data_IF_070170457370
#
_entry.id   IF_070170457370
#
_cell.length_a   1.000
_cell.length_b   1.000
_cell.length_c   1.000
_cell.angle_alpha   90.00
_cell.angle_beta   90.00
_cell.angle_gamma   90.00
#
_symmetry.space_group_name_H-M   'P 1'
#
loop_
_entity.id
_entity.type
_entity.pdbx_description
1 polymer ?
#
# COMPACT_ATOMS: atom_id res chain seq x y z
N UNK A 1 -12.83 9.19 7.84
CA UNK A 1 -11.68 8.78 7.40
C UNK A 1 -10.84 8.53 6.30
N UNK A 2 -11.98 7.74 5.29
CA UNK A 2 -11.71 7.46 3.87
C UNK A 2 -11.39 9.04 2.82
N UNK A 3 -11.35 10.21 2.97
CA UNK A 3 -11.40 11.45 2.41
C UNK A 3 -9.96 11.59 2.87
N UNK A 4 -9.20 11.48 4.04
CA UNK A 4 -7.97 11.88 4.38
C UNK A 4 -7.19 10.65 4.53
N UNK A 5 -7.36 9.24 4.00
CA UNK A 5 -6.56 8.08 3.45
C UNK A 5 -4.95 8.37 2.90
N UNK A 6 -5.33 9.55 1.62
CA UNK A 6 -4.63 9.47 0.87
C UNK A 6 -2.52 10.11 1.73
N UNK A 7 -3.23 11.08 2.46
CA UNK A 7 -1.92 11.81 3.43
C UNK A 7 -1.34 10.14 4.34
N UNK A 8 -1.55 9.58 4.78
CA UNK A 8 -1.28 8.39 5.72
C UNK A 8 0.06 7.49 5.04
N UNK A 9 0.93 7.40 5.71
CA UNK A 9 2.07 6.46 4.83
C UNK A 9 2.30 5.31 5.94
N UNK A 10 2.20 5.27 7.20
CA UNK A 10 2.53 4.27 8.19
C UNK A 10 0.79 3.84 9.03
N UNK A 11 0.69 2.82 9.26
CA UNK A 11 -0.87 2.63 10.23
C UNK A 11 -1.36 3.22 11.36
N UNK A 12 0.31 3.60 11.97
CA UNK A 12 0.04 4.45 13.33
C UNK A 12 -0.85 5.96 13.12
N UNK A 13 -0.67 6.33 11.65
CA UNK A 13 -0.82 7.58 11.81
C UNK A 13 -2.23 7.97 11.59
N UNK A 14 -3.11 6.36 11.61
CA UNK A 14 -4.98 6.60 11.77
C UNK A 14 -5.25 7.08 12.86
N UNK A 15 -4.09 6.98 14.33
CA UNK A 15 -4.69 6.77 15.40
C UNK A 15 -4.77 8.74 15.64
N UNK A 16 -3.40 8.83 15.10
CA UNK A 16 -3.23 10.70 15.46
C UNK A 16 -4.71 11.35 14.65
N UNK A 17 -4.52 10.92 12.87
CA UNK A 17 -5.71 11.34 12.29
C UNK A 17 -7.16 11.07 12.95
N UNK A 18 -7.63 10.31 13.70
CA UNK A 18 -8.89 10.00 14.10
C UNK A 18 -9.18 11.16 15.19
N UNK A 19 -7.76 11.19 16.18
CA UNK A 19 -8.45 12.21 17.21
C UNK A 19 -7.88 13.65 16.45
N UNK A 20 -7.36 14.07 15.47
CA UNK A 20 -7.12 15.16 14.93
C UNK A 20 -8.66 15.93 14.70
N UNK A 21 -9.60 14.55 13.85
CA UNK A 21 -10.74 15.20 13.31
C UNK A 21 -11.57 15.12 14.24
N UNK A 22 -11.52 14.33 15.21
CA UNK A 22 -12.62 14.35 16.91
C UNK A 22 -12.30 16.29 17.12
N UNK A 23 -10.93 16.27 17.55
CA UNK A 23 -10.76 17.76 17.73
C UNK A 23 -11.09 19.10 17.01
N UNK A 24 -11.52 18.52 15.48
CA UNK A 24 -11.99 19.74 14.51
C UNK A 24 -10.92 19.81 13.62
N UNK A 25 -9.80 19.35 13.32
CA UNK A 25 -9.14 19.39 12.19
C UNK A 25 -9.88 18.85 11.10
N UNK A 26 -9.59 19.94 9.78
CA UNK A 26 -10.86 19.33 8.86
C UNK A 26 -10.22 18.47 7.91
N UNK A 27 -10.45 18.01 7.07
CA UNK A 27 -10.19 17.06 6.30
C UNK A 27 -9.16 17.84 4.86
N UNK A 28 -9.73 19.44 4.78
CA UNK A 28 -8.89 19.94 3.96
C UNK A 28 -7.73 20.34 4.09
N UNK A 29 -7.33 20.90 5.41
CA UNK A 29 -5.98 20.96 6.10
C UNK A 29 -5.17 19.71 6.29
N UNK A 30 -5.82 18.70 7.03
CA UNK A 30 -5.08 17.59 6.52
C UNK A 30 -4.35 17.48 5.31
N UNK A 31 -5.13 17.06 4.23
CA UNK A 31 -4.80 16.86 2.67
C UNK A 31 -3.66 17.68 1.98
N UNK A 32 -3.64 18.62 3.08
CA UNK A 32 -2.45 19.88 2.36
C UNK A 32 -1.57 19.75 3.21
N UNK A 33 -1.59 19.55 4.57
CA UNK A 33 -0.06 19.66 5.36
C UNK A 33 -0.05 18.68 6.76
N UNK A 34 -0.62 17.61 6.47
CA UNK A 34 -0.60 16.57 7.29
C UNK A 34 0.94 15.85 7.61
N UNK A 35 1.62 15.82 6.76
CA UNK A 35 3.34 15.94 7.19
C UNK A 35 3.73 16.56 8.61
N UNK A 36 3.53 17.80 8.23
CA UNK A 36 3.87 18.75 8.79
C UNK A 36 3.09 19.27 10.29
N UNK A 37 2.04 18.75 10.17
CA UNK A 37 0.58 18.47 11.41
C UNK A 37 1.44 17.48 12.22
N UNK A 38 1.67 16.32 11.70
CA UNK A 38 1.67 15.00 12.50
C UNK A 38 2.65 15.05 13.27
N UNK A 39 3.73 15.39 13.43
CA UNK A 39 5.17 15.89 14.03
C UNK A 39 4.28 17.33 15.63
N UNK A 40 3.52 18.03 14.99
CA UNK A 40 2.89 18.78 15.71
C UNK A 40 2.21 18.17 17.37
N UNK A 41 1.01 17.27 16.56
CA UNK A 41 0.27 16.79 17.42
C UNK A 41 0.70 15.44 18.11
N UNK A 42 1.63 14.85 17.60
CA UNK A 42 2.64 13.87 18.14
C UNK A 42 3.27 14.84 19.46
N UNK A 43 4.11 15.49 19.57
CA UNK A 43 4.69 16.10 20.49
C UNK A 43 3.46 16.49 21.29
N UNK A 44 2.48 17.35 21.10
CA UNK A 44 1.28 17.84 22.05
C UNK A 44 1.01 17.23 22.55
N UNK A 45 0.71 16.24 22.33
CA UNK A 45 -0.04 14.65 22.73
C UNK A 45 0.68 13.74 23.75
N UNK A 46 2.27 14.14 23.54
CA UNK A 46 3.08 13.69 24.32
C UNK A 46 3.02 11.72 23.90
N UNK A 47 3.01 11.77 22.45
CA UNK A 47 2.98 10.42 22.05
C UNK A 47 4.47 9.96 21.17
N UNK A 48 4.91 8.69 21.41
CA UNK A 48 6.02 7.82 20.57
C UNK A 48 5.34 7.44 19.85
N UNK A 49 6.75 7.28 18.40
CA UNK A 49 6.17 6.71 17.46
C UNK A 49 6.30 5.25 17.66
N UNK A 50 7.39 4.39 18.13
CA UNK A 50 7.28 3.17 18.16
C UNK A 50 6.01 2.07 19.17
N UNK A 51 5.53 3.13 20.29
CA UNK A 51 4.49 2.89 21.57
C UNK A 51 3.18 2.97 20.10
N UNK A 52 3.44 4.05 19.25
CA UNK A 52 1.75 3.93 18.51
C UNK A 52 1.99 2.48 17.81
N UNK A 53 2.83 2.75 16.79
CA UNK A 53 3.16 1.14 16.20
C UNK A 53 2.96 -0.11 16.68
N UNK A 54 3.15 -0.05 17.75
CA UNK A 54 2.96 -1.60 18.67
C UNK A 54 1.59 -1.54 19.26
N UNK A 55 1.18 -0.39 19.42
CA UNK A 55 -0.31 -0.31 19.86
C UNK A 55 -1.03 -0.76 19.09
N UNK A 56 -1.09 -0.27 17.89
CA UNK A 56 -2.03 -0.54 16.86
C UNK A 56 -1.84 -1.83 16.31
N UNK A 57 -0.65 -2.38 16.13
CA UNK A 57 -0.04 -3.67 15.99
C UNK A 57 -1.07 -5.07 16.64
N UNK A 58 -1.05 -4.84 17.91
CA UNK A 58 -1.06 -5.58 19.10
C UNK A 58 -3.14 -5.50 19.20
N UNK A 59 -3.23 -4.37 19.19
CA UNK A 59 -5.11 -4.07 19.37
C UNK A 59 -5.05 -4.92 17.78
N UNK A 60 -4.64 -4.93 17.04
CA UNK A 60 -5.59 -5.84 15.71
C UNK A 60 -5.39 -7.32 15.80
N UNK A 61 -3.89 -7.93 16.52
CA UNK A 61 -3.64 -8.83 16.93
C UNK A 61 -4.84 -9.43 17.50
N UNK A 62 -5.38 -8.78 18.63
CA UNK A 62 -6.27 -8.80 19.81
C UNK A 62 -7.82 -8.99 19.54
N UNK A 63 -7.77 -8.17 18.61
CA UNK A 63 -9.21 -8.49 17.49
C UNK A 63 -8.98 -9.37 16.62
N UNK A 64 -8.28 -9.93 16.12
CA UNK A 64 -8.31 -10.73 14.81
C UNK A 64 -8.16 -12.30 15.53
N UNK A 65 -8.02 -12.49 16.98
CA UNK A 65 -7.89 -13.60 18.32
C UNK A 65 -9.12 -13.64 18.30
N UNK A 66 -9.84 -12.87 18.43
CA UNK A 66 -11.14 -12.99 19.29
C UNK A 66 -12.79 -12.94 18.35
N UNK A 67 -12.02 -11.97 17.47
CA UNK A 67 -13.27 -11.69 16.22
C UNK A 67 -12.65 -11.68 14.53
N UNK A 68 -12.53 -12.48 14.31
CA UNK A 68 -11.75 -12.32 12.75
C UNK A 68 -12.75 -11.69 12.07
N UNK A 69 -14.16 -12.24 11.56
CA UNK A 69 -15.34 -11.94 10.94
C UNK A 69 -14.86 -10.38 11.31
N UNK A 70 -15.27 -9.72 12.43
CA UNK A 70 -15.60 -8.53 12.79
C UNK A 70 -14.61 -7.69 12.14
N UNK A 71 -13.04 -8.07 12.44
CA UNK A 71 -11.56 -7.46 12.16
C UNK A 71 -11.63 -7.86 9.85
N UNK A 72 -12.27 -8.68 9.35
CA UNK A 72 -12.43 -8.86 8.37
C UNK A 72 -12.92 -7.80 7.90
N UNK A 73 -14.34 -7.31 8.00
CA UNK A 73 -15.70 -6.78 7.92
C UNK A 73 -15.68 -5.47 7.02
N UNK A 74 -14.49 -4.29 7.87
CA UNK A 74 -14.08 -3.12 7.39
C UNK A 74 -12.82 -3.24 6.12
N UNK A 75 -12.17 -4.84 5.66
CA UNK A 75 -11.46 -4.59 4.61
C UNK A 75 -12.40 -4.98 3.55
N UNK A 76 -11.71 -4.67 1.87
CA UNK A 76 -12.00 -5.10 0.72
C UNK A 76 -11.18 -5.54 -0.07
N UNK A 77 -10.93 -6.48 -1.10
CA UNK A 77 -10.44 -6.55 -2.45
C UNK A 77 -11.02 -5.25 -3.28
N UNK A 78 -10.50 -5.00 -4.06
CA UNK A 78 -11.37 -4.27 -5.02
C UNK A 78 -11.46 -5.10 -6.36
N UNK A 79 -12.72 -4.80 -7.06
CA UNK A 79 -13.07 -5.51 -7.96
C UNK A 79 -11.86 -6.04 -8.95
N UNK A 80 -11.84 -7.48 -9.46
CA UNK A 80 -11.17 -7.72 -10.57
C UNK A 80 -9.60 -7.92 -9.98
N UNK A 81 -9.32 -7.52 -8.88
CA UNK A 81 -7.62 -7.48 -8.32
C UNK A 81 -7.63 -9.20 -8.39
N UNK A 82 -8.80 -9.94 -7.29
CA UNK A 82 -8.26 -11.26 -7.05
C UNK A 82 -7.89 -12.13 -7.76
N UNK A 83 -8.65 -11.54 -9.43
CA UNK A 83 -8.21 -12.90 -10.42
C UNK A 83 -6.98 -12.42 -11.17
N UNK A 84 -6.84 -10.81 -11.29
CA UNK A 84 -5.37 -10.14 -11.61
C UNK A 84 -4.01 -10.80 -10.88
N UNK A 85 -4.00 -10.75 -9.25
CA UNK A 85 -3.46 -11.76 -8.63
C UNK A 85 -3.17 -12.72 -8.84
N UNK A 86 -4.10 -14.20 -8.81
CA UNK A 86 -4.35 -15.03 -9.00
C UNK A 86 -3.78 -15.80 -10.51
N UNK A 87 -3.80 -14.79 -11.33
CA UNK A 87 -3.20 -14.97 -12.86
C UNK A 87 -1.85 -15.09 -12.46
N UNK A 88 -1.51 -13.46 -12.18
CA UNK A 88 0.25 -13.50 -11.67
C UNK A 88 1.38 -14.60 -11.35
N UNK A 89 -0.01 -14.81 -10.11
CA UNK A 89 0.92 -15.95 -9.62
C UNK A 89 0.87 -17.30 -10.30
N UNK A 90 0.17 -17.86 -10.96
CA UNK A 90 0.48 -18.90 -11.86
C UNK A 90 1.33 -18.51 -13.23
N UNK A 91 1.53 -17.34 -13.22
CA UNK A 91 2.58 -17.15 -14.51
C UNK A 91 4.14 -16.44 -14.56
N UNK A 92 4.10 -15.70 -13.25
CA UNK A 92 5.24 -15.00 -13.23
C UNK A 92 5.48 -14.87 -11.58
N UNK A 93 6.82 -14.57 -11.30
CA UNK A 93 7.00 -14.12 -9.56
C UNK A 93 7.04 -13.06 -8.79
N UNK A 94 5.64 -13.00 -8.38
CA UNK A 94 4.71 -11.86 -7.29
C UNK A 94 5.30 -12.24 -5.90
N UNK A 95 5.77 -10.61 -6.02
CA UNK A 95 5.96 -10.18 -4.22
C UNK A 95 5.01 -9.08 -4.29
N UNK A 96 4.56 -9.01 -2.76
CA UNK A 96 4.43 -7.89 -2.25
C UNK A 96 4.94 -7.18 -1.27
N UNK A 97 5.26 -5.47 -1.06
CA UNK A 97 5.76 -4.63 -0.65
C UNK A 97 5.28 -3.78 -0.07
N UNK A 98 4.98 -4.06 1.29
CA UNK A 98 4.18 -2.98 2.29
C UNK A 98 4.38 -2.07 3.47
N UNK A 99 3.71 -1.28 3.58
CA UNK A 99 3.81 -0.73 5.04
C UNK A 99 3.12 -1.72 6.11
N UNK A 100 1.98 -2.58 5.80
CA UNK A 100 1.42 -3.26 6.77
C UNK A 100 2.21 -4.50 7.35
N UNK A 101 1.89 -4.62 8.47
CA UNK A 101 2.62 -6.10 8.97
C UNK A 101 2.16 -7.18 8.29
N UNK A 102 2.65 -8.15 7.70
CA UNK A 102 2.78 -9.52 6.59
C UNK A 102 1.78 -10.01 6.76
N UNK A 103 1.32 -10.49 8.53
CA UNK A 103 0.79 -11.10 8.98
C UNK A 103 -0.77 -10.93 7.88
N UNK A 104 -1.14 -9.49 8.18
CA UNK A 104 -2.80 -9.21 8.26
C UNK A 104 -2.83 -8.95 6.51
N UNK A 105 -1.24 -8.93 5.88
CA UNK A 105 -1.98 -8.92 4.43
C UNK A 105 -1.85 -10.10 4.13
N UNK A 106 -1.41 -11.43 4.54
CA UNK A 106 -2.00 -12.79 4.44
C UNK A 106 -3.44 -13.17 4.42
N UNK A 107 -3.43 -12.38 5.85
CA UNK A 107 -5.19 -12.93 6.99
C UNK A 107 -5.76 -12.41 5.76
N UNK A 108 -5.70 -11.13 5.04
CA UNK A 108 -6.54 -10.49 3.97
C UNK A 108 -7.11 -11.21 2.89
N UNK A 109 -5.76 -11.65 2.33
CA UNK A 109 -5.51 -12.49 0.87
C UNK A 109 -6.08 -13.86 0.76
N UNK A 110 -6.08 -14.51 1.77
CA UNK A 110 -6.47 -15.86 2.54
C UNK A 110 -7.82 -15.60 2.44
N UNK A 111 -8.46 -15.16 3.43
CA UNK A 111 -9.63 -15.12 3.76
C UNK A 111 -10.77 -14.37 2.60
N UNK A 112 -10.31 -13.18 1.97
CA UNK A 112 -11.23 -12.18 1.48
C UNK A 112 -10.93 -12.78 -0.14
N UNK A 113 -10.22 -13.03 -0.38
CA UNK A 113 -9.38 -13.47 -2.15
C UNK A 113 -9.25 -15.00 -1.93
N UNK A 114 -9.35 -15.97 -1.61
CA UNK A 114 -8.56 -16.88 -1.51
C UNK A 114 -7.51 -17.85 -1.90
N UNK A 115 -6.55 -16.26 -1.67
CA UNK A 115 -5.47 -16.34 -1.86
C UNK A 115 -4.08 -16.74 -1.07
N UNK A 116 -3.85 -18.07 -0.96
CA UNK A 116 -2.35 -18.00 -0.26
C UNK A 116 -1.35 -17.43 -0.82
N UNK A 117 -1.19 -16.75 -0.27
CA UNK A 117 0.48 -16.10 -0.51
C UNK A 117 1.59 -16.70 0.61
N UNK A 118 2.34 -16.81 -0.13
CA UNK A 118 3.61 -17.23 0.81
C UNK A 118 4.23 -16.28 1.64
N UNK A 119 4.44 -16.39 2.71
CA UNK A 119 4.95 -15.57 3.63
C UNK A 119 6.06 -14.93 3.44
N UNK A 120 7.23 -15.67 3.01
CA UNK A 120 8.26 -14.81 2.31
C UNK A 120 8.52 -14.23 1.40
N UNK A 121 7.35 -14.25 0.56
CA UNK A 121 7.57 -13.02 -0.58
C UNK A 121 6.71 -12.09 0.08
N UNK A 122 6.23 -11.60 1.06
CA UNK A 122 5.41 -10.52 1.50
C UNK A 122 6.83 -9.60 2.43
N UNK A 123 6.77 -8.07 1.98
CA UNK A 123 8.03 -7.56 2.91
C UNK A 123 7.12 -6.57 3.41
N UNK A 124 7.51 -6.75 4.58
CA UNK A 124 6.81 -5.71 5.36
C UNK A 124 7.66 -4.52 5.77
N UNK A 125 7.63 -3.30 5.02
CA UNK A 125 8.45 -2.27 5.85
C UNK A 125 8.02 -1.66 7.18
N UNK A 126 7.31 -2.06 7.83
CA UNK A 126 6.91 -1.83 9.27
C UNK A 126 7.81 -2.89 9.89
N UNK A 127 7.64 -3.91 9.46
CA UNK A 127 8.42 -5.16 10.48
C UNK A 127 10.23 -5.34 9.93
N UNK A 128 10.60 -4.57 9.03
CA UNK A 128 12.00 -4.76 9.12
C UNK A 128 12.59 -3.01 8.71
N UNK A 129 12.27 -2.02 8.51
CA UNK A 129 12.64 -0.85 8.83
C UNK A 129 13.03 -0.47 7.45
N UNK A 130 13.21 -1.41 6.17
CA UNK A 130 13.80 -1.21 4.70
C UNK A 130 13.01 -1.00 3.76
N UNK A 131 13.16 0.22 3.24
CA UNK A 131 12.53 1.39 2.65
C UNK A 131 12.02 0.21 1.32
N UNK A 132 10.98 0.36 0.77
CA UNK A 132 11.08 -0.45 -0.40
C UNK A 132 11.77 -0.27 -1.67
N UNK A 133 12.14 0.70 -1.84
CA UNK A 133 13.91 0.76 -3.00
C UNK A 133 14.35 -0.20 -2.75
N UNK A 134 15.37 -0.58 -1.48
CA UNK A 134 16.01 -1.72 -0.98
C UNK A 134 15.77 -3.04 -1.49
N UNK A 135 14.31 -3.16 -1.28
CA UNK A 135 13.61 -4.18 -1.14
C UNK A 135 13.43 -4.39 -3.13
N UNK A 136 13.31 -3.74 -3.68
CA UNK A 136 13.09 -4.18 -5.24
C UNK A 136 14.56 -4.48 -5.95
N UNK A 137 15.26 -3.37 -5.23
CA UNK A 137 16.87 -3.83 -5.80
C UNK A 137 17.42 -5.27 -5.20
N UNK A 138 16.92 -5.70 -4.24
CA UNK A 138 17.17 -6.94 -3.91
C UNK A 138 16.16 -7.96 -4.32
N UNK A 139 15.11 -7.65 -4.77
CA UNK A 139 14.49 -8.40 -5.80
C UNK A 139 15.03 -8.44 -7.46
N UNK A 140 15.25 -7.66 -7.71
CA UNK A 140 16.04 -7.42 -8.56
C UNK A 140 17.58 -7.63 -9.39
N UNK A 141 17.88 -8.21 -8.13
CA UNK A 141 19.26 -8.95 -7.80
C UNK A 141 18.74 -10.87 -7.57
N UNK A 142 17.89 -10.57 -7.53
CA UNK A 142 17.53 -12.51 -6.94
C UNK A 142 16.74 -12.79 -8.30
N UNK A 143 16.57 -11.99 -9.45
CA UNK A 143 15.50 -12.62 -10.83
C UNK A 143 16.99 -11.70 -11.67
N UNK A 144 17.74 -11.78 -12.62
CA UNK A 144 18.69 -11.47 -12.95
C UNK A 144 18.23 -11.73 -14.15
N UNK A 145 17.39 -12.85 -14.50
CA UNK A 145 16.63 -13.02 -15.98
C UNK A 145 15.74 -12.50 -16.25
N UNK A 146 15.09 -12.30 -15.20
CA UNK A 146 13.38 -11.63 -15.36
C UNK A 146 13.57 -10.74 -16.60
N UNK A 147 12.79 -11.21 -18.04
CA UNK A 147 12.41 -10.45 -18.81
C UNK A 147 11.90 -8.85 -18.78
N UNK A 148 11.50 -8.50 -17.39
CA UNK A 148 11.05 -7.45 -17.18
C UNK A 148 10.79 -7.30 -15.48
N UNK A 149 10.19 -6.14 -15.09
CA UNK A 149 9.96 -5.81 -13.89
C UNK A 149 9.18 -5.02 -13.89
N UNK A 150 7.93 -5.37 -12.64
CA UNK A 150 6.71 -4.06 -12.70
C UNK A 150 6.62 -4.27 -11.47
N UNK A 151 6.10 -2.97 -10.97
CA UNK A 151 5.82 -2.38 -9.69
C UNK A 151 4.66 -1.59 -9.73
N UNK A 152 3.59 -2.18 -9.09
CA UNK A 152 2.18 -1.66 -9.02
C UNK A 152 2.10 -1.00 -7.70
N UNK A 153 1.34 0.76 -7.69
CA UNK A 153 1.56 0.81 -6.26
C UNK A 153 0.25 2.16 -6.30
N UNK A 154 -0.26 2.20 -5.14
CA UNK A 154 -1.56 3.28 -4.64
C UNK A 154 -0.88 4.56 -4.37
N UNK A 155 0.34 4.75 -3.93
CA UNK A 155 0.65 5.76 -3.47
C UNK A 155 1.94 6.41 -4.08
N UNK A 156 1.53 7.63 -4.63
CA UNK A 156 2.71 8.51 -5.79
C UNK A 156 3.98 8.76 -5.11
N UNK A 157 3.52 9.29 -3.54
CA UNK A 157 4.88 9.56 -3.22
C UNK A 157 6.08 8.34 -3.06
N UNK A 158 5.53 7.03 -3.31
CA UNK A 158 6.34 5.70 -2.96
C UNK A 158 6.65 5.57 -4.94
N UNK A 159 6.32 5.84 -6.21
CA UNK A 159 6.87 5.89 -6.85
C UNK A 159 7.70 6.99 -7.56
N UNK A 160 7.58 7.99 -7.28
CA UNK A 160 8.25 9.13 -7.41
C UNK A 160 9.69 9.11 -6.81
N UNK A 161 9.82 8.27 -5.34
CA UNK A 161 10.95 7.78 -4.47
C UNK A 161 11.41 6.60 -5.90
N UNK A 162 10.91 5.52 -6.26
CA UNK A 162 11.64 4.57 -6.79
C UNK A 162 12.13 5.24 -8.53
N UNK A 163 10.94 6.09 -8.97
CA UNK A 163 11.65 6.60 -9.87
C UNK A 163 12.95 7.25 -10.10
N UNK A 164 13.28 7.84 -9.35
CA UNK A 164 14.46 8.81 -8.62
C UNK A 164 15.81 7.61 -8.38
N UNK A 165 15.62 6.44 -8.36
CA UNK A 165 16.75 5.29 -8.00
C UNK A 165 17.24 5.12 -9.53
N UNK A 166 18.68 4.98 -10.09
CA UNK A 166 19.31 5.02 -10.99
C UNK A 166 19.52 3.84 -10.86
N UNK A 167 19.76 2.01 -10.06
CA UNK A 167 19.56 1.08 -10.61
C UNK A 167 18.16 0.42 -10.03
N UNK A 168 16.98 1.07 -10.24
CA UNK A 168 15.44 0.93 -10.41
C UNK A 168 15.11 1.60 -11.75
N UNK A 169 15.81 1.92 -12.42
CA UNK A 169 15.23 2.31 -13.87
C UNK A 169 14.61 1.00 -14.66
N UNK A 170 14.90 -0.02 -14.42
CA UNK A 170 14.53 -1.27 -15.22
C UNK A 170 12.95 -1.50 -14.64
N UNK A 171 12.34 -1.08 -13.50
CA UNK A 171 10.87 -1.28 -13.53
C UNK A 171 10.16 -0.50 -14.27
N UNK A 172 8.93 -1.02 -14.72
CA UNK A 172 7.97 -0.35 -15.15
C UNK A 172 7.00 0.16 -13.81
N UNK A 173 6.88 1.19 -13.86
CA UNK A 173 5.82 2.22 -12.52
C UNK A 173 4.66 2.37 -12.76
N UNK A 174 3.83 1.63 -11.79
CA UNK A 174 2.19 2.02 -12.26
C UNK A 174 1.52 2.56 -10.92
N UNK A 175 0.85 3.70 -11.33
CA UNK A 175 0.11 3.98 -10.20
C UNK A 175 -1.21 3.37 -10.37
N UNK A 176 -1.85 3.04 -9.50
CA UNK A 176 -3.69 2.37 -9.74
C UNK A 176 -4.32 3.63 -9.41
N UNK A 177 -5.38 3.98 -9.98
CA UNK A 177 -6.41 4.84 -9.33
C UNK A 177 -7.36 4.55 -9.16
N UNK A 178 -7.56 3.25 -8.35
CA UNK A 178 -8.80 2.82 -7.25
C UNK A 178 -8.51 2.58 -6.08
N UNK A 179 -7.14 3.34 -5.53
CA UNK A 179 -6.33 2.84 -4.44
C UNK A 179 -6.80 4.66 -3.74
N UNK A 180 -6.26 5.05 -2.62
CA UNK A 180 -5.67 6.43 -2.36
C UNK A 180 -4.81 6.89 -2.45
N UNK A 181 -5.47 7.38 -4.06
CA UNK A 181 -4.98 8.69 -4.07
C UNK A 181 -5.67 9.57 -5.03
N UNK A 182 -5.15 10.77 -4.79
CA UNK A 182 -6.30 12.27 -5.34
C UNK A 182 -6.17 12.34 -6.88
N UNK A 183 -6.99 13.40 -7.15
CA UNK A 183 -7.32 13.48 -8.77
C UNK A 183 -5.31 13.98 -8.67
N UNK A 184 -5.33 15.54 -8.56
CA UNK A 184 -3.68 16.01 -8.75
C UNK A 184 -2.56 15.23 -8.77
N UNK A 185 -2.81 13.97 -7.51
CA UNK A 185 -1.81 12.84 -7.66
C UNK A 185 -1.45 12.30 -8.87
N UNK A 186 -2.57 11.36 -9.97
CA UNK A 186 -3.09 10.93 -10.84
C UNK A 186 -2.62 12.09 -11.71
N UNK A 187 -2.95 13.33 -11.89
CA UNK A 187 -2.40 14.58 -13.16
C UNK A 187 -1.17 14.40 -13.45
N UNK A 188 -0.05 14.89 -11.57
CA UNK A 188 1.50 14.48 -11.54
C UNK A 188 1.96 13.33 -11.97
N UNK A 189 1.27 12.23 -12.02
CA UNK A 189 1.90 10.66 -12.03
C UNK A 189 1.77 10.37 -13.78
N UNK A 190 1.23 11.28 -14.21
CA UNK A 190 0.49 11.27 -15.62
C UNK A 190 1.28 12.06 -16.23
N UNK A 191 1.95 13.23 -15.71
CA UNK A 191 3.31 14.05 -16.49
C UNK A 191 4.46 13.95 -16.39
N UNK A 192 4.79 12.61 -15.43
CA UNK A 192 6.11 12.18 -14.38
C UNK A 192 7.06 11.65 -15.78
N UNK A 193 6.34 11.03 -17.07
CA UNK A 193 7.19 10.23 -18.20
C UNK A 193 7.27 8.99 -17.71
N UNK A 194 8.04 8.82 -16.24
CA UNK A 194 8.44 7.47 -16.17
C UNK A 194 6.97 6.66 -15.14
N UNK A 195 5.75 7.24 -14.97
CA UNK A 195 4.94 6.37 -14.34
C UNK A 195 3.39 6.44 -14.99
N UNK A 196 3.25 5.66 -15.25
CA UNK A 196 1.54 5.25 -15.79
C UNK A 196 0.62 4.87 -14.59
N UNK A 197 -0.27 5.71 -15.40
CA UNK A 197 -1.76 5.58 -14.08
C UNK A 197 -2.44 4.31 -14.97
N UNK A 198 -3.06 3.68 -14.61
CA UNK A 198 -3.43 2.48 -14.72
C UNK A 198 -5.13 2.25 -13.64
N UNK A 199 -5.72 1.94 -14.37
CA UNK A 199 -7.17 1.40 -14.20
C UNK A 199 -7.64 -0.23 -13.89
N UNK A 200 -8.37 -0.40 -12.96
CA UNK A 200 -8.44 -2.25 -12.85
C UNK A 200 -8.72 -2.92 -14.00
N UNK A 201 -8.99 -2.17 -15.29
CA UNK A 201 -9.35 -3.16 -16.01
C UNK A 201 -7.74 -3.22 -16.85
N UNK A 202 -6.77 -2.17 -16.94
CA UNK A 202 -5.55 -2.26 -17.52
C UNK A 202 -5.10 -3.15 -16.64
N UNK A 203 -5.07 -3.02 -15.37
CA UNK A 203 -4.51 -3.64 -14.59
C UNK A 203 -4.46 -5.52 -14.76
N UNK A 204 -5.78 -5.47 -14.69
CA UNK A 204 -6.75 -6.96 -15.10
C UNK A 204 -5.83 -7.56 -16.63
N UNK A 205 -5.78 -6.77 -17.82
CA UNK A 205 -4.95 -6.81 -19.16
C UNK A 205 -3.54 -7.08 -18.93
N UNK A 206 -2.95 -6.12 -18.16
CA UNK A 206 -1.24 -6.73 -17.94
C UNK A 206 -1.47 -8.25 -16.78
N UNK A 207 -2.17 -8.16 -16.15
CA UNK A 207 -1.87 -9.70 -15.18
C UNK A 207 -2.81 -10.82 -16.59
N UNK A 208 -3.05 -10.61 -17.80
CA UNK A 208 -3.62 -11.41 -18.68
C UNK A 208 -5.52 -12.07 -18.40
N UNK A 209 -5.82 -11.30 -17.77
CA UNK A 209 -7.22 -11.40 -17.20
C UNK A 209 -8.07 -10.59 -18.17
N UNK A 210 -9.16 -11.50 -19.23
CA UNK A 210 -9.92 -10.39 -19.60
C UNK A 210 -10.74 -9.38 -18.65
N UNK A 211 -11.29 -8.47 -18.88
CA UNK A 211 -12.31 -7.55 -18.57
C UNK A 211 -13.15 -7.95 -17.92
N UNK A 212 -13.98 -7.85 -16.65
CA UNK A 212 -14.94 -8.25 -15.76
C UNK A 212 -16.20 -7.50 -16.95
N UNK A 213 -16.44 -8.58 -17.33
CA UNK A 213 -17.79 -7.81 -18.03
C UNK A 213 -18.74 -7.36 -16.89
N UNK A 214 -19.16 -6.24 -17.26
CA UNK A 214 -19.90 -5.50 -16.40
C UNK A 214 -21.55 -6.08 -17.37
#
# INVERSE_FOLDING_TARGET
>A
MRIVRPVVETGYENIVQIRCLLEGVTPQEMLQTWHDMLPTYMQRWGLDRGELVDLFGSTRDEWMAADLDGWLAPNRIYPGVAQAMQALMQQHEVYIVTTKQARFTEAILRQMAGIHFPMDRIFSQTVSGRPKSEVLEMLAERHPEAGSYHFVEDKLSTLEKVAQVPSLQQYQLYLVDWGYNTEPERQRAAAHGRIAVIDADEFGRLAGVAPARV
#
